data_IF_031511164337
#
_entry.id   IF_031511164337
#
_cell.length_a   1.000
_cell.length_b   1.000
_cell.length_c   1.000
_cell.angle_alpha   90.00
_cell.angle_beta   90.00
_cell.angle_gamma   90.00
#
_symmetry.space_group_name_H-M   'P 1'
#
loop_
_entity.id
_entity.type
_entity.pdbx_description
1 polymer ?
#
# COMPACT_ATOMS: atom_id res chain seq x y z
N UNK A 1 51.83 -50.78 35.69
CA UNK A 1 50.35 -50.29 35.45
C UNK A 1 49.77 -49.09 35.19
N UNK A 2 49.74 -48.97 33.50
CA UNK A 2 49.07 -47.79 32.97
C UNK A 2 47.76 -47.55 32.62
N UNK A 3 47.43 -46.57 33.29
CA UNK A 3 46.16 -45.74 33.41
C UNK A 3 45.70 -45.22 32.44
N UNK A 4 44.70 -45.60 31.81
CA UNK A 4 44.10 -45.66 30.84
C UNK A 4 43.18 -44.52 31.30
N UNK A 5 42.79 -43.06 30.93
CA UNK A 5 42.04 -42.35 30.94
C UNK A 5 41.00 -41.95 29.92
N UNK A 6 39.67 -42.27 30.22
CA UNK A 6 38.65 -42.19 28.81
C UNK A 6 38.07 -41.19 28.82
N UNK A 7 38.43 -40.30 28.08
CA UNK A 7 37.51 -39.16 27.86
C UNK A 7 36.40 -38.67 27.09
N UNK A 8 35.15 -38.90 28.26
CA UNK A 8 33.94 -38.81 27.44
C UNK A 8 33.39 -37.40 26.96
N UNK A 9 33.56 -37.75 25.59
CA UNK A 9 33.07 -35.89 24.82
C UNK A 9 31.83 -35.87 25.20
N UNK A 10 31.14 -35.33 25.97
CA UNK A 10 29.82 -34.83 25.83
C UNK A 10 29.55 -33.74 24.87
N UNK A 11 28.34 -34.21 23.99
CA UNK A 11 27.91 -33.21 23.28
C UNK A 11 26.87 -32.85 23.49
N UNK A 12 26.56 -31.74 23.90
CA UNK A 12 25.27 -30.92 23.68
C UNK A 12 24.92 -30.60 22.62
N UNK A 13 23.76 -31.60 22.29
CA UNK A 13 22.99 -31.12 21.58
C UNK A 13 22.08 -29.73 21.56
N UNK A 14 22.26 -28.44 21.53
CA UNK A 14 21.82 -27.72 21.76
C UNK A 14 19.90 -27.72 20.63
N UNK A 15 18.84 -27.30 21.19
CA UNK A 15 17.76 -27.84 20.40
C UNK A 15 17.85 -26.22 19.56
N UNK A 16 17.76 -26.72 18.09
CA UNK A 16 17.77 -25.44 17.30
C UNK A 16 16.44 -24.69 17.18
N UNK A 17 16.35 -23.54 17.33
CA UNK A 17 14.63 -22.82 17.22
C UNK A 17 14.73 -22.76 15.85
N UNK A 18 13.87 -23.43 15.88
CA UNK A 18 12.89 -23.42 14.43
C UNK A 18 12.14 -21.98 14.54
N UNK A 19 12.66 -21.59 13.90
CA UNK A 19 12.11 -20.19 13.11
C UNK A 19 10.66 -20.36 12.77
N UNK A 20 9.35 -20.33 13.87
CA UNK A 20 8.02 -20.30 13.49
C UNK A 20 7.26 -19.93 13.09
N UNK A 21 8.11 -18.15 12.03
CA UNK A 21 7.73 -17.22 11.75
C UNK A 21 6.85 -17.82 10.39
N UNK A 22 6.00 -17.30 9.98
CA UNK A 22 4.57 -17.84 8.69
C UNK A 22 5.21 -17.27 8.03
N UNK A 23 5.33 -18.05 7.06
CA UNK A 23 5.86 -17.53 5.47
C UNK A 23 4.91 -16.44 5.41
N UNK A 24 6.10 -15.12 4.36
CA UNK A 24 4.96 -13.96 3.42
C UNK A 24 3.74 -14.32 3.39
N UNK A 25 2.38 -13.05 4.12
CA UNK A 25 1.42 -13.74 3.10
C UNK A 25 1.20 -13.39 1.85
N UNK A 26 0.38 -13.93 1.13
CA UNK A 26 -0.17 -13.63 -0.66
C UNK A 26 -1.31 -14.00 -0.65
N UNK A 27 -2.10 -13.22 -1.49
CA UNK A 27 -3.50 -13.36 -2.01
C UNK A 27 -4.63 -14.59 -2.06
N UNK A 28 -3.99 -15.57 -2.79
CA UNK A 28 -4.25 -16.87 -2.57
C UNK A 28 -4.17 -17.51 -0.88
N UNK A 29 -3.78 -16.93 0.11
CA UNK A 29 -3.87 -17.74 1.52
C UNK A 29 -5.54 -16.46 1.83
N UNK A 30 -5.97 -15.86 1.78
CA UNK A 30 -7.25 -15.11 1.94
C UNK A 30 -8.47 -15.94 1.81
N UNK A 31 -8.34 -17.08 0.51
CA UNK A 31 -9.33 -17.75 0.70
C UNK A 31 -9.47 -18.94 1.63
N UNK A 32 -8.49 -19.25 2.41
CA UNK A 32 -7.56 -20.59 3.46
C UNK A 32 -8.29 -19.51 4.58
N UNK A 33 -8.31 -18.53 5.32
CA UNK A 33 -8.29 -18.05 6.42
C UNK A 33 -9.54 -17.44 6.65
N UNK A 34 -10.29 -17.34 7.62
CA UNK A 34 -11.79 -17.15 7.38
C UNK A 34 -11.54 -15.47 8.79
N UNK A 35 -10.49 -15.55 9.55
CA UNK A 35 -10.12 -14.22 10.03
C UNK A 35 -9.39 -13.46 9.28
N UNK A 36 -10.58 -11.95 8.81
CA UNK A 36 -9.62 -11.08 8.10
C UNK A 36 -9.35 -10.39 9.34
N UNK A 37 -9.14 -10.34 10.34
CA UNK A 37 -8.32 -9.29 11.20
C UNK A 37 -6.77 -10.14 11.61
N UNK A 38 -6.72 -11.59 11.29
CA UNK A 38 -5.03 -11.95 11.31
C UNK A 38 -4.56 -12.41 10.04
N UNK A 39 -5.32 -11.96 9.08
CA UNK A 39 -4.99 -11.56 7.51
C UNK A 39 -4.59 -10.46 7.81
N UNK A 40 -5.12 -9.41 8.26
CA UNK A 40 -4.45 -8.17 8.20
C UNK A 40 -3.67 -7.78 8.92
N UNK A 41 -3.23 -8.65 10.30
CA UNK A 41 -2.30 -8.31 11.06
C UNK A 41 -0.71 -9.15 10.19
N UNK A 42 -1.16 -10.49 9.31
CA UNK A 42 -0.01 -11.06 8.60
C UNK A 42 0.48 -9.77 7.58
N UNK A 43 -0.24 -9.43 7.24
CA UNK A 43 -0.27 -7.90 6.18
C UNK A 43 0.38 -6.91 6.30
N UNK A 44 0.28 -6.47 8.00
CA UNK A 44 0.98 -5.44 8.10
C UNK A 44 2.45 -5.97 9.00
N UNK A 45 2.75 -7.14 8.96
CA UNK A 45 4.06 -7.33 9.32
C UNK A 45 4.79 -7.99 8.19
N UNK A 46 4.41 -7.75 7.08
CA UNK A 46 5.13 -7.73 5.98
C UNK A 46 6.49 -6.97 6.48
N UNK A 47 7.77 -7.01 5.69
CA UNK A 47 8.75 -6.39 5.38
C UNK A 47 8.33 -4.34 5.15
N UNK A 48 9.44 -3.53 5.87
CA UNK A 48 9.38 -2.87 4.60
C UNK A 48 9.75 -2.02 3.61
N UNK A 49 8.63 -1.91 2.51
CA UNK A 49 9.00 -1.49 0.66
C UNK A 49 7.68 -2.71 0.11
N UNK A 50 8.09 -3.17 -1.37
CA UNK A 50 7.40 -3.74 -1.82
C UNK A 50 7.19 -4.80 -1.93
N UNK A 51 6.42 -5.42 -1.36
CA UNK A 51 5.91 -7.05 -0.87
C UNK A 51 5.39 -7.48 -2.27
N UNK A 52 5.59 -8.69 -2.82
CA UNK A 52 4.93 -9.67 -3.81
C UNK A 52 3.81 -10.13 -3.18
N UNK A 53 2.33 -10.14 -3.82
CA UNK A 53 1.75 -10.39 -2.95
C UNK A 53 0.96 -12.29 -3.85
N UNK A 54 2.01 -12.37 -4.55
CA UNK A 54 1.72 -13.39 -5.98
C UNK A 54 3.00 -14.18 -6.35
N UNK A 55 3.29 -15.20 -6.79
CA UNK A 55 4.62 -15.49 -7.32
C UNK A 55 4.20 -14.63 -8.99
N UNK A 56 5.53 -14.18 -9.32
CA UNK A 56 5.71 -14.21 -10.93
C UNK A 56 4.93 -14.81 -11.67
N UNK A 57 3.91 -13.95 -12.08
CA UNK A 57 3.25 -14.74 -13.71
C UNK A 57 4.41 -14.35 -14.89
N UNK A 58 4.70 -15.20 -15.52
CA UNK A 58 4.94 -15.28 -17.06
C UNK A 58 4.12 -13.96 -17.93
N UNK A 59 4.51 -13.11 -18.19
CA UNK A 59 3.47 -12.28 -19.21
C UNK A 59 2.70 -11.45 -18.78
N UNK A 60 2.96 -10.78 -17.33
CA UNK A 60 2.63 -9.62 -17.06
C UNK A 60 2.85 -8.48 -17.40
N UNK A 61 2.20 -7.61 -17.95
CA UNK A 61 2.03 -6.11 -18.38
C UNK A 61 2.31 -5.16 -17.60
N UNK A 62 1.53 -5.19 -16.41
CA UNK A 62 0.75 -4.06 -15.04
C UNK A 62 1.58 -4.61 -13.91
N UNK A 63 1.89 -3.80 -13.38
CA UNK A 63 2.36 -4.24 -11.72
C UNK A 63 1.31 -3.08 -11.37
N UNK A 64 0.92 -3.51 -10.06
CA UNK A 64 -0.03 -2.75 -9.35
C UNK A 64 0.14 -2.70 -7.87
N UNK A 65 0.40 -1.75 -7.49
CA UNK A 65 1.07 -1.18 -6.20
C UNK A 65 -0.47 -1.01 -5.31
N UNK A 66 -0.16 -1.64 -3.83
CA UNK A 66 -1.12 -0.92 -2.66
C UNK A 66 -0.64 -0.02 -1.80
N UNK A 67 -1.03 0.39 -1.44
CA UNK A 67 -0.19 1.67 0.23
C UNK A 67 -1.13 2.20 0.88
N UNK A 68 -0.87 1.61 1.79
CA UNK A 68 -1.96 1.62 2.99
C UNK A 68 -1.63 3.34 4.00
N UNK A 69 -2.40 3.37 4.46
CA UNK A 69 -2.47 4.64 5.11
C UNK A 69 -2.12 4.52 6.59
N UNK A 70 -1.99 5.65 7.58
CA UNK A 70 -1.32 5.76 8.81
C UNK A 70 -2.71 5.05 9.59
N UNK A 71 -1.35 4.12 10.68
CA UNK A 71 -2.32 3.02 11.88
C UNK A 71 -2.88 2.16 10.49
N UNK A 72 -2.83 1.93 9.48
CA UNK A 72 -3.70 0.63 8.88
C UNK A 72 -3.36 -0.71 10.00
N UNK A 73 -4.57 -1.19 9.74
CA UNK A 73 -4.71 -2.56 10.73
C UNK A 73 -4.52 -3.89 9.60
N UNK A 74 -4.76 -3.40 8.69
CA UNK A 74 -4.43 -4.21 6.98
C UNK A 74 -5.66 -5.26 7.19
N UNK A 75 -6.94 -5.48 7.49
CA UNK A 75 -7.84 -5.50 7.90
C UNK A 75 -8.74 -5.25 6.55
N UNK A 76 -8.93 -3.85 6.53
CA UNK A 76 -9.49 -2.58 5.17
C UNK A 76 -8.57 -3.11 3.80
N UNK A 77 -7.76 -3.84 3.72
CA UNK A 77 -7.09 -4.34 2.04
C UNK A 77 -7.20 -5.55 1.82
N UNK A 78 -7.80 -6.63 2.53
CA UNK A 78 -7.73 -8.27 2.35
C UNK A 78 -8.76 -7.70 0.88
N UNK A 79 -9.87 -7.70 1.27
CA UNK A 79 -11.13 -8.02 0.41
C UNK A 79 -10.93 -6.86 -0.93
N UNK A 80 -9.79 -5.75 -0.69
CA UNK A 80 -9.20 -4.83 -1.89
C UNK A 80 -8.79 -5.26 -2.98
N UNK A 81 -7.67 -6.03 -2.12
CA UNK A 81 -6.63 -6.94 -2.87
C UNK A 81 -6.86 -7.74 -3.55
N UNK A 82 -7.83 -8.85 -3.30
CA UNK A 82 -8.73 -9.84 -3.73
C UNK A 82 -9.48 -9.49 -4.63
N UNK A 83 -10.04 -8.67 -5.03
CA UNK A 83 -10.98 -7.96 -6.02
C UNK A 83 -9.97 -7.53 -6.99
N UNK A 84 -9.32 -6.96 -6.85
CA UNK A 84 -8.32 -6.14 -7.44
C UNK A 84 -7.19 -7.21 -8.61
N UNK A 85 -7.38 -8.16 -7.86
CA UNK A 85 -6.10 -9.18 -8.17
C UNK A 85 -6.72 -9.79 -9.54
N UNK A 86 -5.79 -10.15 -10.47
CA UNK A 86 -6.21 -10.57 -12.18
C UNK A 86 -4.88 -11.03 -12.42
N UNK A 87 -5.16 -12.43 -13.36
CA UNK A 87 -3.97 -12.45 -13.98
C UNK A 87 -3.24 -11.98 -15.03
N UNK A 88 -3.83 -10.56 -15.00
CA UNK A 88 -2.40 -9.55 -16.15
C UNK A 88 -2.14 -8.74 -15.11
N UNK A 89 -2.01 -8.44 -13.83
CA UNK A 89 -1.18 -7.99 -13.00
C UNK A 89 -0.75 -8.77 -11.63
N UNK A 90 0.74 -7.91 -11.52
CA UNK A 90 1.71 -8.39 -10.53
C UNK A 90 1.03 -7.55 -9.61
N UNK A 91 0.46 -8.27 -8.14
CA UNK A 91 0.27 -7.49 -7.04
C UNK A 91 1.35 -7.18 -6.61
N UNK A 92 1.65 -5.95 -5.37
CA UNK A 92 2.68 -5.29 -4.69
C UNK A 92 1.49 -5.01 -3.30
N UNK A 93 1.91 -5.06 -2.53
CA UNK A 93 1.52 -4.22 -1.25
C UNK A 93 2.92 -3.39 -0.20
N UNK A 94 2.61 -2.23 -0.56
CA UNK A 94 3.99 -1.35 -0.06
C UNK A 94 3.81 -1.04 1.26
N UNK A 95 5.05 -1.62 2.19
CA UNK A 95 4.99 -1.32 3.74
C UNK A 95 5.54 -0.80 3.82
N UNK A 96 5.62 0.66 4.66
CA UNK A 96 5.94 1.60 5.25
C UNK A 96 5.90 2.03 6.54
N UNK A 97 7.10 3.38 7.03
CA UNK A 97 6.42 3.43 8.64
C UNK A 97 6.04 4.81 8.40
N UNK A 98 4.57 4.46 8.73
CA UNK A 98 3.52 5.47 8.52
C UNK A 98 3.31 6.55 9.82
N UNK A 99 4.39 5.99 10.83
CA UNK A 99 4.37 6.91 11.97
C UNK A 99 5.90 7.81 12.19
N UNK A 100 6.10 8.30 10.30
CA UNK A 100 7.48 8.97 9.59
C UNK A 100 6.66 10.08 8.27
N UNK A 101 7.81 10.68 8.29
CA UNK A 101 7.79 12.08 7.13
C UNK A 101 7.58 10.90 5.73
N UNK A 102 7.06 11.39 4.79
CA UNK A 102 6.47 10.68 3.84
C UNK A 102 7.70 10.64 2.58
N UNK A 103 8.93 11.55 2.93
CA UNK A 103 9.56 11.50 2.04
C UNK A 103 10.72 10.36 1.04
N UNK A 104 11.34 10.06 2.62
CA UNK A 104 12.20 8.57 2.07
C UNK A 104 10.97 7.42 2.31
N UNK A 105 9.92 7.16 2.51
CA UNK A 105 9.25 6.54 1.55
C UNK A 105 9.09 6.48 0.09
N UNK A 106 8.55 7.70 -0.34
CA UNK A 106 8.36 8.07 -1.65
C UNK A 106 9.50 7.76 -2.27
N UNK A 107 10.90 7.99 -1.94
CA UNK A 107 12.16 8.07 -2.60
C UNK A 107 12.44 6.46 -2.29
N UNK A 108 12.19 5.61 -1.97
CA UNK A 108 12.08 4.38 -1.73
C UNK A 108 11.52 3.54 -2.74
N UNK A 109 10.39 3.59 -2.06
CA UNK A 109 8.81 3.51 -3.51
C UNK A 109 9.40 3.61 -4.58
N UNK A 110 9.69 5.06 -5.48
CA UNK A 110 10.13 4.95 -6.59
C UNK A 110 11.49 4.81 -6.90
N UNK A 111 12.78 4.21 -6.14
CA UNK A 111 13.72 3.21 -6.49
C UNK A 111 13.03 2.06 -6.47
N UNK A 112 12.33 1.35 -5.91
CA UNK A 112 12.01 0.44 -6.46
C UNK A 112 10.85 -0.14 -7.37
N UNK A 113 10.25 0.60 -7.57
CA UNK A 113 9.60 0.96 -8.97
C UNK A 113 10.81 0.60 -10.05
N UNK A 114 11.65 1.82 -9.81
CA UNK A 114 12.90 1.67 -10.77
C UNK A 114 13.50 0.00 -10.86
N UNK A 115 13.85 -0.33 -10.13
CA UNK A 115 14.45 -1.59 -10.04
C UNK A 115 13.59 -2.46 -10.77
N UNK A 116 12.35 -2.74 -10.76
CA UNK A 116 11.41 -3.46 -11.23
C UNK A 116 11.11 -3.25 -12.45
N UNK A 117 11.38 -2.51 -13.07
CA UNK A 117 11.39 -1.91 -14.61
C UNK A 117 12.56 -2.06 -15.31
N UNK A 118 13.65 -2.18 -14.93
CA UNK A 118 15.04 -2.22 -15.28
C UNK A 118 15.12 -3.64 -15.50
N UNK A 119 14.56 -4.21 -14.13
CA UNK A 119 15.37 -6.13 -14.66
C UNK A 119 13.75 -6.66 -15.51
N UNK A 120 12.60 -6.24 -15.74
CA UNK A 120 11.44 -7.01 -16.67
C UNK A 120 11.08 -5.48 -17.33
N UNK A 121 11.46 -5.99 -18.68
CA UNK A 121 10.96 -4.61 -19.64
C UNK A 121 9.90 -5.02 -19.95
N UNK A 122 9.17 -6.32 -20.20
CA UNK A 122 7.42 -6.29 -20.59
C UNK A 122 6.62 -5.24 -19.89
N UNK A 123 6.78 -4.51 -18.79
CA UNK A 123 5.87 -4.21 -17.77
C UNK A 123 5.91 -2.81 -19.04
N UNK A 124 4.59 -2.62 -19.09
CA UNK A 124 4.00 -1.60 -19.81
C UNK A 124 3.22 -0.25 -18.93
N UNK A 125 2.91 -0.69 -17.96
CA UNK A 125 1.88 0.19 -16.73
C UNK A 125 1.92 0.11 -15.90
N UNK A 126 1.86 1.34 -14.88
CA UNK A 126 1.78 0.78 -13.52
C UNK A 126 0.52 1.64 -12.65
N UNK A 127 -0.29 0.97 -11.79
CA UNK A 127 -1.23 1.45 -11.25
C UNK A 127 -0.82 0.96 -9.70
N UNK A 128 -1.26 2.55 -8.98
CA UNK A 128 -1.20 2.92 -7.60
C UNK A 128 -2.39 3.13 -7.05
N UNK A 129 -2.48 2.59 -5.84
CA UNK A 129 -3.93 3.05 -5.14
C UNK A 129 -3.45 3.06 -3.64
N UNK A 130 -3.96 4.41 -3.13
CA UNK A 130 -3.07 4.54 -2.67
C UNK A 130 -4.18 5.50 -0.85
N UNK A 131 -4.18 5.07 0.13
CA UNK A 131 -5.42 5.33 1.13
C UNK A 131 -5.11 6.76 2.34
N UNK A 132 -5.49 7.31 2.44
CA UNK A 132 -5.71 8.18 3.27
C UNK A 132 -3.99 8.42 3.06
N UNK A 133 -2.71 8.82 4.28
CA UNK A 133 -1.76 9.53 4.19
C UNK A 133 -1.00 8.03 2.58
N UNK A 134 -1.20 7.10 2.91
CA UNK A 134 -1.14 6.30 1.83
C UNK A 134 -1.08 6.64 0.27
N UNK A 135 -2.42 8.03 0.36
CA UNK A 135 -2.46 9.02 -1.09
C UNK A 135 -1.54 10.12 -1.11
N UNK A 136 -1.24 10.17 0.36
CA UNK A 136 -0.13 11.63 -0.17
C UNK A 136 1.19 10.65 -0.61
N UNK A 137 1.42 9.44 -0.30
CA UNK A 137 3.03 8.90 -0.78
C UNK A 137 2.79 8.87 -2.17
N UNK A 138 1.48 8.38 -2.94
CA UNK A 138 1.61 7.78 -4.12
C UNK A 138 1.09 9.61 -5.30
N UNK A 139 0.87 10.40 -4.71
CA UNK A 139 0.66 11.55 -4.98
C UNK A 139 2.15 12.08 -5.47
N UNK A 140 2.72 12.07 -4.10
CA UNK A 140 3.82 12.98 -3.91
C UNK A 140 5.05 12.10 -5.08
N UNK A 141 5.03 10.84 -5.00
CA UNK A 141 5.59 10.22 -6.58
C UNK A 141 5.56 10.68 -7.32
N UNK A 142 4.76 11.44 -7.76
CA UNK A 142 4.42 12.53 -9.41
C UNK A 142 5.07 13.43 -9.45
N UNK A 143 5.68 14.10 -8.20
CA UNK A 143 6.53 15.52 -8.51
C UNK A 143 7.84 15.39 -9.35
N UNK A 144 8.32 14.19 -8.97
CA UNK A 144 9.56 13.62 -9.52
C UNK A 144 9.68 12.68 -10.81
N UNK A 145 8.14 12.38 -10.60
CA UNK A 145 8.18 11.05 -12.22
C UNK A 145 8.32 11.57 -13.10
N UNK A 146 9.85 11.30 -13.32
CA UNK A 146 10.42 11.43 -14.90
C UNK A 146 10.42 10.09 -15.42
N UNK A 147 9.73 8.51 -15.48
CA UNK A 147 9.68 7.71 -16.03
C UNK A 147 9.06 7.25 -17.29
N UNK A 148 9.67 6.71 -18.34
CA UNK A 148 8.68 6.80 -19.83
C UNK A 148 7.55 5.66 -19.92
N UNK A 149 7.33 4.98 -18.35
CA UNK A 149 6.20 4.12 -18.45
C UNK A 149 4.86 4.75 -18.00
N UNK A 150 3.90 4.84 -18.38
CA UNK A 150 2.53 5.28 -18.19
C UNK A 150 2.56 5.32 -16.53
N UNK A 151 1.57 5.75 -16.05
CA UNK A 151 1.53 5.66 -14.51
C UNK A 151 0.05 5.84 -14.36
N UNK A 152 -0.76 5.42 -13.57
CA UNK A 152 -2.48 5.79 -12.85
C UNK A 152 -2.03 5.71 -11.65
N UNK A 153 -2.73 6.61 -10.91
CA UNK A 153 -2.77 6.09 -9.32
C UNK A 153 -4.29 6.92 -8.86
N UNK A 154 -4.39 5.95 -7.97
CA UNK A 154 -5.47 5.94 -7.32
C UNK A 154 -5.74 6.80 -6.04
N UNK A 155 -5.88 7.89 -5.69
CA UNK A 155 -5.55 8.09 -4.33
C UNK A 155 -7.28 8.08 -3.68
N UNK A 156 -7.43 7.40 -2.79
CA UNK A 156 -8.95 7.09 -1.59
C UNK A 156 -8.91 8.02 -0.27
N UNK A 157 -9.70 8.94 -0.18
CA UNK A 157 -9.70 9.74 1.20
C UNK A 157 -8.38 10.01 1.70
N UNK A 158 -8.14 10.45 0.70
CA UNK A 158 -6.54 11.36 1.03
C UNK A 158 -6.69 12.59 1.65
N UNK A 159 -5.91 13.46 2.47
CA UNK A 159 -6.20 14.34 2.87
C UNK A 159 -4.68 15.26 2.21
N UNK A 160 -4.80 15.35 0.79
CA UNK A 160 -4.44 16.16 -0.39
C UNK A 160 -3.96 17.57 -0.34
N UNK A 161 -4.75 18.10 0.52
CA UNK A 161 -4.74 19.69 0.88
C UNK A 161 -3.33 19.49 2.07
N UNK A 162 -3.06 18.49 2.89
CA UNK A 162 -2.18 18.71 4.05
C UNK A 162 -3.17 18.61 5.32
N UNK A 163 -2.39 18.49 6.39
CA UNK A 163 -3.23 18.68 7.64
C UNK A 163 -2.09 19.65 8.14
N UNK A 164 -2.51 20.41 9.31
CA UNK A 164 -1.59 20.88 10.56
C UNK A 164 -0.10 20.69 10.60
N UNK A 165 -0.58 19.49 10.98
CA UNK A 165 0.73 18.55 11.35
C UNK A 165 1.65 17.89 10.72
N UNK A 166 1.05 17.79 9.24
CA UNK A 166 1.63 17.13 8.32
C UNK A 166 2.44 18.20 7.71
N UNK A 167 1.71 18.99 7.42
CA UNK A 167 2.89 20.64 7.13
C UNK A 167 3.76 21.45 7.74
N UNK A 168 3.65 21.15 8.92
CA UNK A 168 4.60 21.46 9.61
C UNK A 168 5.90 20.51 10.23
N UNK A 169 5.19 19.57 10.37
CA UNK A 169 6.43 18.45 10.37
C UNK A 169 7.33 17.87 9.73
N UNK A 170 6.31 17.70 8.44
CA UNK A 170 7.12 17.35 7.43
C UNK A 170 7.22 18.25 5.91
N UNK A 171 6.66 19.16 6.17
CA UNK A 171 6.95 20.30 5.21
C UNK A 171 6.47 19.67 3.96
N UNK A 172 4.64 19.21 4.19
CA UNK A 172 4.09 18.72 3.19
C UNK A 172 3.51 19.76 2.20
N UNK A 173 3.97 19.73 1.23
CA UNK A 173 3.15 20.43 -0.26
C UNK A 173 2.13 19.57 -1.10
N UNK A 174 1.22 20.02 -1.76
CA UNK A 174 -0.01 19.18 -2.75
C UNK A 174 1.14 19.51 -3.88
N UNK A 175 1.04 18.41 -4.72
CA UNK A 175 1.30 18.66 -6.25
C UNK A 175 0.32 19.89 -6.39
N UNK A 176 1.53 20.47 -7.57
CA UNK A 176 0.88 21.84 -8.38
C UNK A 176 0.85 21.08 -9.76
N UNK A 177 1.01 19.98 -10.26
CA UNK A 177 0.84 19.43 -11.34
C UNK A 177 0.40 18.29 -11.75
N UNK A 178 -0.18 17.53 -13.27
CA UNK A 178 0.06 16.15 -12.84
C UNK A 178 0.91 16.04 -14.29
N UNK A 179 1.98 15.10 -14.41
CA UNK A 179 2.96 14.94 -15.17
C UNK A 179 2.38 14.30 -16.42
N UNK A 180 3.16 14.70 -17.76
CA UNK A 180 2.67 13.73 -18.99
C UNK A 180 2.49 12.35 -18.76
N UNK A 181 2.03 11.66 -19.33
CA UNK A 181 1.68 9.50 -19.49
C UNK A 181 1.31 9.86 -18.16
N UNK A 182 0.76 10.43 -16.85
CA UNK A 182 0.31 10.52 -15.63
C UNK A 182 -1.32 10.45 -15.82
N UNK A 183 -2.33 9.18 -14.75
CA UNK A 183 -3.71 9.78 -14.49
C UNK A 183 -3.43 10.01 -13.32
N UNK A 184 -4.61 11.12 -12.45
CA UNK A 184 -4.68 10.95 -11.21
C UNK A 184 -6.02 11.30 -11.07
N UNK A 185 -6.84 9.77 -10.49
CA UNK A 185 -8.02 10.12 -10.14
C UNK A 185 -8.12 10.27 -8.37
N UNK A 186 -9.21 11.35 -8.23
CA UNK A 186 -9.23 11.36 -6.62
C UNK A 186 -10.53 10.78 -6.79
N UNK A 187 -10.67 10.15 -5.22
CA UNK A 187 -11.83 8.99 -4.65
C UNK A 187 -12.09 9.47 -3.45
N UNK A 188 -12.87 10.88 -3.08
CA UNK A 188 -13.49 11.44 -2.26
C UNK A 188 -14.10 10.89 -1.18
N UNK A 189 -14.27 10.68 -0.01
CA UNK A 189 -15.47 10.17 0.78
C UNK A 189 -16.26 11.67 1.22
N UNK A 190 -17.37 11.60 1.37
CA UNK A 190 -18.27 12.19 2.12
C UNK A 190 -18.12 12.84 3.44
N UNK A 191 -17.63 14.31 3.83
CA UNK A 191 -16.34 14.44 4.50
C UNK A 191 -17.10 14.69 6.09
N UNK A 192 -18.37 14.62 5.65
CA UNK A 192 -19.63 14.64 6.91
C UNK A 192 -19.34 13.37 7.40
N UNK A 193 -19.50 12.38 6.58
CA UNK A 193 -19.77 10.82 7.23
C UNK A 193 -18.03 9.85 7.29
N UNK A 194 -16.84 10.90 6.61
CA UNK A 194 -15.72 9.95 7.44
C UNK A 194 -15.34 10.48 8.63
N UNK A 195 -15.11 9.59 9.35
CA UNK A 195 -14.83 9.85 11.13
C UNK A 195 -13.78 10.18 10.88
N UNK A 196 -12.73 10.27 10.26
CA UNK A 196 -10.81 10.99 10.16
C UNK A 196 -11.40 12.21 10.12
N UNK A 197 -12.36 12.95 9.01
CA UNK A 197 -11.62 14.31 8.65
C UNK A 197 -13.28 14.77 9.30
N UNK A 198 -14.18 14.27 9.23
CA UNK A 198 -15.34 15.40 9.68
C UNK A 198 -15.25 16.05 10.97
N UNK A 199 -14.48 16.55 11.71
CA UNK A 199 -14.10 17.21 12.68
C UNK A 199 -13.21 18.29 12.57
N UNK A 200 -12.21 17.81 11.06
CA UNK A 200 -11.13 19.19 10.95
C UNK A 200 -12.30 20.41 10.04
N UNK A 201 -11.61 21.50 10.28
CA UNK A 201 -12.14 22.94 9.91
C UNK A 201 -12.53 22.81 8.35
N UNK A 202 -11.83 22.18 7.69
CA UNK A 202 -12.12 21.80 6.11
C UNK A 202 -12.32 20.82 5.59
N UNK A 203 -12.83 20.44 4.75
CA UNK A 203 -11.92 18.89 3.75
C UNK A 203 -10.63 18.93 3.52
N UNK A 204 -9.57 18.21 4.11
CA UNK A 204 -8.67 18.17 3.38
C UNK A 204 -8.26 17.31 1.96
N UNK A 205 -9.46 16.34 1.43
CA UNK A 205 -9.20 15.89 0.34
C UNK A 205 -9.20 16.76 -0.87
N UNK A 206 -9.77 18.04 -0.38
CA UNK A 206 -10.13 19.02 -1.85
C UNK A 206 -8.80 19.96 -1.91
N UNK A 207 -8.04 19.38 -3.04
CA UNK A 207 -7.24 20.43 -3.97
C UNK A 207 -7.85 20.52 -5.45
N UNK A 208 -7.14 21.71 -5.75
CA UNK A 208 -7.40 22.23 -7.14
C UNK A 208 -6.45 22.05 -7.94
N UNK A 209 -6.36 20.56 -8.55
CA UNK A 209 -5.66 20.19 -9.40
C UNK A 209 -6.10 20.12 -10.97
N UNK A 210 -5.68 20.43 -11.87
CA UNK A 210 -6.09 20.48 -13.24
C UNK A 210 -5.51 19.25 -13.94
N UNK A 211 -6.89 18.45 -14.55
CA UNK A 211 -6.58 17.26 -15.29
C UNK A 211 -6.55 16.02 -14.12
N UNK A 212 -6.44 15.77 -12.92
CA UNK A 212 -7.25 15.14 -11.90
C UNK A 212 -8.91 14.86 -12.33
N UNK A 213 -9.13 13.91 -11.75
CA UNK A 213 -10.42 12.86 -12.33
C UNK A 213 -11.09 12.75 -11.03
N UNK A 214 -11.55 13.39 -10.66
CA UNK A 214 -12.47 13.24 -8.90
C UNK A 214 -14.07 12.86 -8.66
N UNK A 215 -13.87 12.11 -8.12
CA UNK A 215 -15.24 11.33 -7.78
C UNK A 215 -15.66 11.36 -6.27
N UNK A 216 -16.62 11.92 -6.21
CA UNK A 216 -16.96 12.11 -4.40
C UNK A 216 -17.90 10.40 -4.15
N UNK A 217 -17.67 9.91 -3.45
CA UNK A 217 -18.58 8.96 -3.26
C UNK A 217 -19.48 8.79 -2.70
N UNK A 218 -20.69 7.85 -2.50
CA UNK A 218 -21.89 8.06 -2.16
C UNK A 218 -21.73 7.96 -0.57
N UNK A 219 -22.72 8.34 0.04
CA UNK A 219 -23.25 8.22 1.24
C UNK A 219 -22.90 6.61 1.86
N UNK A 220 -23.80 5.68 1.34
CA UNK A 220 -23.53 4.47 1.57
C UNK A 220 -22.81 3.26 0.63
N UNK A 221 -22.57 2.24 1.35
CA UNK A 221 -22.24 0.56 0.42
C UNK A 221 -22.65 -0.23 1.18
N UNK A 222 -23.09 -1.37 0.46
CA UNK A 222 -23.86 -2.34 0.90
C UNK A 222 -24.95 -2.23 2.12
N UNK A 223 -25.44 -1.30 2.23
CA UNK A 223 -26.25 -0.98 2.92
C UNK A 223 -26.05 -0.47 4.55
N UNK A 224 -24.40 0.02 4.41
CA UNK A 224 -24.21 0.37 5.37
C UNK A 224 -23.46 2.09 5.22
N UNK A 225 -22.95 2.85 6.16
CA UNK A 225 -22.36 4.36 5.90
C UNK A 225 -21.32 3.76 5.04
N UNK A 226 -20.50 4.79 4.42
CA UNK A 226 -19.24 4.81 3.17
C UNK A 226 -18.54 5.56 3.85
N UNK A 227 -17.93 5.49 5.38
CA UNK A 227 -16.80 6.01 6.10
C UNK A 227 -15.16 5.70 5.41
N UNK A 228 -14.30 6.54 5.70
CA UNK A 228 -13.17 6.03 5.64
C UNK A 228 -12.19 5.26 5.18
N UNK A 229 -12.53 3.68 6.17
CA UNK A 229 -11.42 2.74 5.62
C UNK A 229 -12.80 2.08 4.68
N UNK A 230 -13.97 1.60 4.15
CA UNK A 230 -14.57 1.63 3.62
C UNK A 230 -14.72 1.76 2.07
N UNK A 231 -13.99 2.68 1.96
CA UNK A 231 -14.17 3.61 0.58
C UNK A 231 -12.80 2.63 0.07
N UNK A 232 -12.14 2.03 0.48
CA UNK A 232 -11.03 1.51 -0.60
C UNK A 232 -11.98 0.17 -1.11
N UNK A 233 -12.71 -0.74 -0.28
CA UNK A 233 -13.26 -1.80 -0.76
C UNK A 233 -14.75 -0.95 -2.18
N UNK A 234 -15.26 0.08 -1.91
CA UNK A 234 -16.03 0.86 -2.22
C UNK A 234 -15.26 0.90 -4.03
N UNK A 235 -14.37 1.55 -3.65
CA UNK A 235 -13.37 1.84 -5.30
C UNK A 235 -12.98 0.45 -6.10
N UNK A 236 -12.26 -0.47 -4.78
CA UNK A 236 -12.37 -1.85 -5.74
C UNK A 236 -13.54 -2.17 -6.34
N UNK A 237 -14.56 -2.46 -6.30
CA UNK A 237 -15.79 -2.85 -6.99
C UNK A 237 -16.20 -1.88 -8.34
N UNK A 238 -15.85 -0.66 -7.94
CA UNK A 238 -16.26 0.29 -9.11
C UNK A 238 -15.07 0.59 -10.21
N UNK A 239 -14.19 0.49 -10.05
CA UNK A 239 -13.21 0.94 -10.45
C UNK A 239 -12.01 0.04 -11.39
N UNK A 240 -12.12 -1.12 -10.68
CA UNK A 240 -11.22 -2.04 -11.23
C UNK A 240 -12.21 -3.86 -11.79
#
# INVERSE_FOLDING_TARGET
MKSIFSFFLLIFLLPGCSDTSLPPIKISDFENDTSVKNLGMRLMDLPYGLNSMEPSLAEVQEIFISVHGGNSEGYEWIYPLKKINTKLRHMYFYRWPDNSCFQNPVKKLKDEITSILNQDKSIKKISLIGHSYGGILVTQLLKDWNLSTPIEIHVIASPLLGTPMLNSMCAYEPISAIPKKSVLYEWRTQFQLDNVFKNLNEDPQRIELNGSLVTTLPDTYKGNRLGHNWSISWVADEAF
#
